data_IF_302964082627
#
_entry.id   IF_302964082627
#
_cell.length_a   1.000
_cell.length_b   1.000
_cell.length_c   1.000
_cell.angle_alpha   90.00
_cell.angle_beta   90.00
_cell.angle_gamma   90.00
#
_symmetry.space_group_name_H-M   'P 1'
#
loop_
_entity.id
_entity.type
_entity.pdbx_description
1 polymer ?
#
# COMPACT_ATOMS: atom_id res chain seq x y z
N UNK A 1 -37.13 30.32 13.09
CA UNK A 1 -35.90 31.02 12.26
C UNK A 1 -35.50 29.76 11.10
N UNK A 2 -35.48 30.17 9.70
CA UNK A 2 -34.60 28.72 8.89
C UNK A 2 -34.05 28.36 8.99
N UNK A 3 -33.85 27.34 9.02
CA UNK A 3 -32.15 26.90 9.45
C UNK A 3 -31.35 26.48 8.10
N UNK A 4 -29.96 27.59 8.44
CA UNK A 4 -29.48 27.57 6.66
C UNK A 4 -28.91 26.44 6.67
N UNK A 5 -29.11 25.32 5.76
CA UNK A 5 -28.95 24.52 5.08
C UNK A 5 -27.20 24.73 4.72
N UNK A 6 -26.13 23.79 4.96
CA UNK A 6 -24.77 23.18 4.20
C UNK A 6 -24.56 24.30 3.07
N UNK A 7 -24.91 24.12 2.29
CA UNK A 7 -24.66 24.17 0.88
C UNK A 7 -24.80 25.64 0.43
N UNK A 8 -25.72 26.53 1.48
CA UNK A 8 -26.25 27.89 0.78
C UNK A 8 -25.49 28.99 0.93
N UNK A 9 -25.87 30.29 0.34
CA UNK A 9 -24.87 31.29 0.78
C UNK A 9 -24.62 31.74 2.13
N UNK A 10 -23.85 31.91 2.88
CA UNK A 10 -23.76 32.02 4.05
C UNK A 10 -24.36 33.60 4.62
N UNK A 11 -24.99 33.66 5.73
CA UNK A 11 -26.05 34.92 5.91
C UNK A 11 -25.09 36.30 6.56
N UNK A 12 -23.25 35.81 6.70
CA UNK A 12 -22.49 36.45 7.39
C UNK A 12 -21.74 37.45 6.05
N UNK A 13 -22.20 37.34 4.99
CA UNK A 13 -21.86 38.62 3.71
C UNK A 13 -20.54 37.65 2.80
N UNK A 14 -20.36 36.36 3.44
CA UNK A 14 -18.72 36.38 3.02
C UNK A 14 -19.03 35.79 1.60
N UNK A 15 -20.25 35.68 1.08
CA UNK A 15 -20.33 34.99 -0.52
C UNK A 15 -20.13 33.75 -0.65
N UNK A 16 -19.41 32.90 0.55
CA UNK A 16 -19.27 31.42 0.20
C UNK A 16 -19.95 30.70 0.98
N UNK A 17 -20.24 29.50 0.16
CA UNK A 17 -21.38 28.35 1.49
C UNK A 17 -21.27 28.45 2.93
N UNK A 18 -21.71 28.21 3.13
CA UNK A 18 -22.13 28.27 4.81
C UNK A 18 -21.55 27.04 5.70
N UNK A 19 -21.14 25.93 4.64
CA UNK A 19 -19.86 24.71 5.23
C UNK A 19 -18.74 25.13 4.94
N UNK A 20 -18.44 26.16 4.46
CA UNK A 20 -16.84 26.78 4.11
C UNK A 20 -16.65 28.29 5.06
N UNK A 21 -17.70 28.71 5.48
CA UNK A 21 -17.46 30.31 6.33
C UNK A 21 -17.65 29.69 7.22
N UNK A 22 -18.73 29.99 8.37
CA UNK A 22 -19.27 30.10 9.39
C UNK A 22 -20.01 28.78 10.38
N UNK A 23 -19.95 27.48 9.53
CA UNK A 23 -19.71 26.10 10.02
C UNK A 23 -18.37 25.02 9.14
N UNK A 24 -17.02 25.91 8.62
CA UNK A 24 -15.90 25.34 8.36
C UNK A 24 -16.13 24.87 9.57
N UNK A 25 -15.71 23.50 10.21
CA UNK A 25 -14.92 22.49 11.31
C UNK A 25 -13.70 23.00 10.31
N UNK A 26 -12.77 23.34 11.28
CA UNK A 26 -11.20 23.48 10.37
C UNK A 26 -10.30 22.53 10.41
N UNK A 27 -10.85 21.24 9.53
CA UNK A 27 -10.03 20.05 8.80
C UNK A 27 -9.24 20.75 7.71
N UNK A 28 -8.42 21.50 7.91
CA UNK A 28 -7.29 21.46 6.63
C UNK A 28 -7.63 20.18 6.17
N UNK A 29 -7.50 20.64 4.88
CA UNK A 29 -7.01 19.71 3.89
C UNK A 29 -5.40 19.07 4.01
N UNK A 30 -4.70 19.63 4.67
CA UNK A 30 -3.04 19.63 5.00
C UNK A 30 -3.08 18.27 6.08
N UNK A 31 -3.98 18.00 7.05
CA UNK A 31 -3.98 16.77 7.63
C UNK A 31 -3.61 15.74 6.62
N UNK A 32 -4.24 15.56 5.66
CA UNK A 32 -4.49 14.44 4.57
C UNK A 32 -3.65 13.99 3.67
N UNK A 33 -2.64 15.18 3.51
CA UNK A 33 -1.18 15.15 2.46
C UNK A 33 -0.43 14.20 2.36
N UNK A 34 0.34 14.51 4.14
CA UNK A 34 1.28 13.42 4.64
C UNK A 34 0.75 11.95 4.99
N UNK A 35 -0.27 11.79 5.22
CA UNK A 35 -1.01 10.82 5.52
C UNK A 35 -1.02 10.00 4.36
N UNK A 36 -1.39 10.53 2.69
CA UNK A 36 -2.11 9.87 1.49
C UNK A 36 -0.25 9.52 0.88
N UNK A 37 0.25 10.80 1.36
CA UNK A 37 1.69 9.80 0.17
C UNK A 37 2.48 8.92 1.43
N UNK A 38 2.18 8.95 2.67
CA UNK A 38 2.49 7.12 3.70
C UNK A 38 1.97 6.09 3.17
N UNK A 39 0.59 6.58 2.77
CA UNK A 39 -0.16 5.10 2.58
C UNK A 39 -0.10 4.63 0.79
N UNK A 40 0.59 5.56 0.36
CA UNK A 40 1.06 5.54 -0.99
C UNK A 40 2.02 5.01 -1.20
N UNK A 41 3.17 5.48 -0.73
CA UNK A 41 4.68 4.75 -0.06
C UNK A 41 3.95 3.41 0.28
N UNK A 42 3.17 3.09 1.41
CA UNK A 42 3.25 1.56 1.80
C UNK A 42 2.67 0.63 0.96
N UNK A 43 1.40 1.18 0.45
CA UNK A 43 0.75 0.61 -0.81
C UNK A 43 2.13 0.30 -2.18
N UNK A 44 2.78 1.28 -2.73
CA UNK A 44 3.87 1.02 -3.51
C UNK A 44 4.98 -0.23 -2.86
N UNK A 45 5.29 0.42 -1.32
CA UNK A 45 6.36 -0.62 -0.99
C UNK A 45 5.78 -2.50 -1.29
N UNK A 46 4.21 -2.63 -0.72
CA UNK A 46 3.91 -4.17 -0.54
C UNK A 46 3.82 -4.43 -1.88
N UNK A 47 3.29 -3.47 -3.18
CA UNK A 47 3.41 -4.28 -4.69
C UNK A 47 4.80 -4.74 -4.66
N UNK A 48 5.91 -3.71 -4.63
CA UNK A 48 7.38 -4.13 -4.96
C UNK A 48 7.63 -5.49 -4.12
N UNK A 49 7.53 -5.31 -3.13
CA UNK A 49 7.73 -6.76 -2.05
C UNK A 49 7.32 -7.85 -2.17
N UNK A 50 5.72 -7.79 -2.86
CA UNK A 50 5.27 -8.84 -3.80
C UNK A 50 5.36 -9.53 -4.85
N UNK A 51 6.43 -8.70 -6.06
CA UNK A 51 7.06 -9.39 -6.49
C UNK A 51 8.71 -9.50 -6.69
N UNK A 52 9.24 -9.32 -5.22
CA UNK A 52 10.40 -9.52 -4.48
C UNK A 52 10.75 -10.77 -4.03
N UNK A 53 9.25 -11.16 -3.67
CA UNK A 53 9.12 -12.28 -2.60
C UNK A 53 9.18 -13.85 -3.68
N UNK A 54 8.72 -13.58 -5.01
CA UNK A 54 8.60 -14.24 -5.99
C UNK A 54 10.18 -15.02 -7.08
N UNK A 55 11.26 -14.81 -6.83
CA UNK A 55 12.49 -14.65 -6.36
C UNK A 55 13.33 -15.21 -5.65
N UNK A 56 14.11 -16.14 -6.19
CA UNK A 56 15.58 -16.50 -5.90
C UNK A 56 15.55 -17.11 -3.92
N UNK A 57 14.73 -17.96 -3.95
CA UNK A 57 15.79 -19.14 -2.65
C UNK A 57 16.25 -19.81 -3.90
N UNK A 58 17.43 -19.25 -4.17
CA UNK A 58 18.96 -19.94 -4.39
C UNK A 58 18.90 -20.83 -3.88
N UNK A 59 18.40 -21.61 -2.92
CA UNK A 59 18.44 -22.94 -2.30
C UNK A 59 18.57 -24.14 -3.55
N UNK A 60 19.61 -24.62 -3.52
CA UNK A 60 20.21 -25.93 -4.36
C UNK A 60 19.24 -27.01 -3.59
N UNK A 61 17.84 -27.43 -4.16
CA UNK A 61 17.58 -28.60 -3.88
C UNK A 61 17.57 -29.22 -4.43
N UNK A 62 18.84 -30.19 -4.09
CA UNK A 62 19.07 -31.65 -4.32
C UNK A 62 17.74 -33.10 -4.28
N UNK A 63 17.70 -33.00 -6.13
CA UNK A 63 16.42 -34.20 -5.53
C UNK A 63 17.04 -35.67 -5.46
N UNK A 64 16.06 -36.33 -4.33
CA UNK A 64 16.79 -37.62 -4.49
C UNK A 64 16.06 -38.73 -5.31
N UNK A 65 16.96 -39.62 -5.86
CA UNK A 65 16.79 -40.19 -6.82
C UNK A 65 16.22 -41.85 -5.59
N UNK A 66 15.62 -42.46 -5.57
CA UNK A 66 15.21 -43.48 -4.15
C UNK A 66 15.94 -44.96 -5.09
N UNK A 67 15.82 -45.28 -6.67
CA UNK A 67 17.17 -45.69 -7.30
C UNK A 67 18.43 -46.06 -7.54
N UNK A 68 19.17 -45.30 -6.62
CA UNK A 68 20.38 -44.88 -6.80
C UNK A 68 21.07 -44.28 -5.36
N UNK A 69 19.97 -43.96 -4.51
CA UNK A 69 20.34 -44.05 -3.14
C UNK A 69 21.11 -42.14 -3.04
N UNK A 70 21.15 -41.37 -3.85
CA UNK A 70 21.95 -40.12 -3.56
C UNK A 70 21.21 -38.96 -4.19
N UNK A 71 21.26 -38.22 -3.78
CA UNK A 71 20.86 -36.46 -4.30
C UNK A 71 21.52 -35.86 -5.60
N UNK A 72 20.88 -35.61 -6.27
CA UNK A 72 21.70 -34.67 -7.45
C UNK A 72 21.07 -33.52 -7.83
N UNK A 73 22.01 -32.35 -8.12
CA UNK A 73 21.52 -30.90 -8.44
C UNK A 73 20.58 -31.29 -9.89
N UNK A 74 20.39 -29.79 -10.25
CA UNK A 74 19.53 -29.59 -11.47
C UNK A 74 19.98 -30.24 -12.90
N UNK A 75 21.54 -30.33 -12.60
CA UNK A 75 22.05 -30.59 -13.63
C UNK A 75 23.07 -32.29 -13.78
N UNK A 76 22.12 -32.82 -13.10
CA UNK A 76 22.47 -34.26 -12.70
C UNK A 76 23.87 -34.29 -11.81
N UNK A 77 24.24 -33.49 -11.24
CA UNK A 77 25.67 -33.90 -10.22
C UNK A 77 25.40 -34.28 -9.10
N UNK A 78 26.02 -35.13 -8.96
CA UNK A 78 26.33 -35.84 -7.38
C UNK A 78 26.08 -34.67 -6.41
N UNK A 79 25.97 -34.07 -5.32
CA UNK A 79 25.43 -33.48 -4.25
C UNK A 79 26.00 -34.16 -2.97
N UNK A 80 27.27 -34.19 -2.58
CA UNK A 80 28.13 -34.94 -1.45
C UNK A 80 29.18 -35.00 -1.40
N UNK A 81 30.18 -34.45 -2.03
CA UNK A 81 31.39 -34.95 -1.53
C UNK A 81 32.55 -33.21 -0.73
#
# INVERSE_FOLDING_TARGET
MAKVGRNEACPCGSGKKYKQCCESKGGSPVQSRMIMLLIAAAIVAAILAGFSTRGSDGGGGGVWSAEHGHYHDANGRETGR
#
